data_IF_291041414148
#
_entry.id   IF_291041414148
#
_cell.length_a   1.000
_cell.length_b   1.000
_cell.length_c   1.000
_cell.angle_alpha   90.00
_cell.angle_beta   90.00
_cell.angle_gamma   90.00
#
_symmetry.space_group_name_H-M   'P 1'
#
loop_
_entity.id
_entity.type
_entity.pdbx_description
1 polymer ?
#
# COMPACT_ATOMS: atom_id res chain seq x y z
N UNK A 1 12.28 10.33 -16.89
CA UNK A 1 11.24 10.78 -16.59
C UNK A 1 9.91 10.13 -17.06
N UNK A 2 9.36 9.87 -15.46
CA UNK A 2 7.55 9.38 -16.03
C UNK A 2 6.91 10.40 -16.56
N UNK A 3 6.03 10.06 -17.37
CA UNK A 3 5.84 11.77 -18.26
C UNK A 3 5.13 11.79 -19.34
N UNK A 4 3.66 11.05 -18.59
CA UNK A 4 2.34 11.72 -19.53
C UNK A 4 1.33 11.99 -18.19
N UNK A 5 0.92 13.37 -18.61
CA UNK A 5 -0.67 13.71 -17.53
C UNK A 5 -1.70 13.29 -18.61
N UNK A 6 -2.77 12.70 -17.88
CA UNK A 6 -4.32 12.32 -18.18
C UNK A 6 -4.95 13.39 -17.05
N UNK A 7 -5.95 13.57 -17.48
CA UNK A 7 -7.10 13.74 -16.57
C UNK A 7 -7.68 12.66 -15.79
N UNK A 8 -7.89 12.31 -14.87
CA UNK A 8 -8.38 11.19 -13.94
C UNK A 8 -10.16 11.21 -14.34
N UNK A 9 -11.17 10.85 -15.13
CA UNK A 9 -12.30 10.56 -15.13
C UNK A 9 -13.05 10.79 -13.89
N UNK A 10 -14.27 11.28 -13.54
CA UNK A 10 -14.87 11.49 -12.76
C UNK A 10 -15.15 10.28 -12.29
N UNK A 11 -15.03 9.77 -11.00
CA UNK A 11 -15.74 8.58 -10.30
C UNK A 11 -15.08 7.40 -10.56
N UNK A 12 -13.37 7.17 -11.09
CA UNK A 12 -12.85 7.20 -11.39
C UNK A 12 -11.57 6.77 -9.50
N UNK A 13 -11.66 5.50 -9.05
CA UNK A 13 -10.80 5.28 -8.15
C UNK A 13 -9.04 4.98 -8.45
N UNK A 14 -8.46 5.99 -8.32
CA UNK A 14 -6.72 5.89 -7.99
C UNK A 14 -6.36 4.34 -6.90
N UNK A 15 -6.01 3.43 -8.25
CA UNK A 15 -5.62 1.82 -7.59
C UNK A 15 -4.17 1.88 -8.24
N UNK A 16 -3.54 2.60 -8.76
CA UNK A 16 -2.02 2.89 -9.59
C UNK A 16 -1.00 2.24 -8.19
N UNK A 17 -0.16 1.33 -8.76
CA UNK A 17 0.68 1.08 -7.49
C UNK A 17 2.19 1.16 -8.69
N UNK A 18 3.46 2.36 -7.68
CA UNK A 18 4.93 2.44 -8.12
C UNK A 18 5.67 1.42 -7.69
N UNK A 19 6.30 0.67 -8.76
CA UNK A 19 7.04 -0.69 -8.13
C UNK A 19 8.47 0.34 -8.74
N UNK A 20 9.06 0.35 -7.94
CA UNK A 20 10.60 0.35 -8.34
C UNK A 20 11.25 -1.16 -7.73
N UNK A 21 12.35 -1.40 -8.27
CA UNK A 21 13.08 -2.68 -8.57
C UNK A 21 14.55 -2.29 -8.43
N UNK A 22 15.20 -2.48 -7.26
CA UNK A 22 17.02 -2.18 -7.03
C UNK A 22 17.60 -3.79 -7.49
N UNK A 23 18.62 -3.69 -8.17
CA UNK A 23 19.48 -4.93 -8.58
C UNK A 23 19.78 -5.23 -7.16
N UNK A 24 20.02 -6.95 -7.08
CA UNK A 24 19.90 -7.95 -6.69
C UNK A 24 20.85 -7.94 -5.37
N UNK A 25 22.44 -6.85 -5.64
CA UNK A 25 23.32 -6.69 -4.86
C UNK A 25 24.10 -8.33 -4.47
N UNK A 26 24.66 -8.63 -3.38
CA UNK A 26 25.28 -8.98 -3.30
C UNK A 26 25.01 -10.49 -2.01
N UNK A 27 23.99 -10.19 -2.07
CA UNK A 27 22.43 -10.89 -1.00
C UNK A 27 21.66 -11.56 -2.23
N UNK A 28 21.84 -11.38 -3.35
CA UNK A 28 21.08 -12.17 -4.40
C UNK A 28 19.17 -12.10 -4.01
N UNK A 29 19.44 -10.89 -3.74
CA UNK A 29 17.70 -10.87 -3.25
C UNK A 29 17.13 -9.66 -3.96
N UNK A 30 16.76 -8.66 -4.92
CA UNK A 30 16.41 -7.48 -4.93
C UNK A 30 15.40 -6.83 -4.27
N UNK A 31 15.53 -5.90 -3.68
CA UNK A 31 14.55 -5.62 -3.09
C UNK A 31 13.37 -4.67 -3.63
N UNK A 32 12.43 -4.46 -3.68
CA UNK A 32 11.25 -3.86 -4.14
C UNK A 32 10.71 -3.06 -2.97
N UNK A 33 10.51 -1.27 -3.60
CA UNK A 33 9.79 -0.42 -3.15
C UNK A 33 8.24 -0.13 -3.78
N UNK A 34 7.38 -0.07 -3.12
CA UNK A 34 6.19 -0.14 -3.73
C UNK A 34 5.55 1.44 -2.89
N UNK A 35 4.75 1.97 -3.79
CA UNK A 35 4.35 2.97 -3.45
C UNK A 35 2.42 2.69 -3.73
N UNK A 36 1.58 2.77 -2.84
CA UNK A 36 0.48 2.35 -3.14
C UNK A 36 -0.54 3.55 -2.48
N UNK A 37 -1.74 2.98 -3.58
CA UNK A 37 -3.18 4.56 -2.57
C UNK A 37 -3.54 3.68 -2.04
N UNK A 38 -4.37 4.25 -0.77
CA UNK A 38 -5.67 4.01 -0.54
C UNK A 38 -6.31 4.64 -0.28
N UNK A 39 -8.06 4.58 -0.40
CA UNK A 39 -8.61 5.48 0.39
C UNK A 39 -9.37 5.15 1.76
N UNK A 40 -8.80 6.16 2.98
CA UNK A 40 -9.46 5.81 4.23
C UNK A 40 -10.89 5.95 4.37
N UNK A 41 -10.89 4.55 5.33
CA UNK A 41 -11.98 4.37 5.48
C UNK A 41 -13.10 5.27 6.00
N UNK A 42 -14.36 6.03 5.95
CA UNK A 42 -15.76 6.65 6.55
C UNK A 42 -15.68 6.26 7.87
N UNK A 43 -15.09 5.03 8.59
CA UNK A 43 -15.69 4.68 10.05
C UNK A 43 -14.70 4.57 11.04
N UNK A 44 -13.57 5.90 10.36
CA UNK A 44 -12.48 6.19 11.48
C UNK A 44 -12.43 7.48 12.00
N UNK A 45 -11.82 8.08 12.94
CA UNK A 45 -12.06 9.19 13.35
C UNK A 45 -12.04 10.63 12.81
N UNK A 46 -12.52 11.47 13.26
CA UNK A 46 -12.92 12.73 12.60
C UNK A 46 -11.44 13.32 12.59
N UNK A 47 -10.84 13.01 13.50
CA UNK A 47 -8.74 14.04 14.04
C UNK A 47 -8.14 13.24 13.30
N UNK A 48 -7.26 14.21 12.40
CA UNK A 48 -6.24 13.71 11.29
C UNK A 48 -5.51 12.77 11.99
N UNK A 49 -4.96 13.11 13.22
CA UNK A 49 -3.59 12.68 13.66
C UNK A 49 -4.35 11.13 13.81
N UNK A 50 -5.39 11.07 14.66
CA UNK A 50 -6.09 9.58 15.38
C UNK A 50 -6.57 9.11 14.35
N UNK A 51 -6.97 9.45 12.82
CA UNK A 51 -7.24 8.61 12.09
C UNK A 51 -6.06 8.16 11.14
N UNK A 52 -5.23 8.35 10.90
CA UNK A 52 -3.71 7.79 10.25
C UNK A 52 -3.35 7.07 11.45
N UNK A 53 -3.62 7.10 12.50
CA UNK A 53 -3.25 6.08 13.70
C UNK A 53 -3.79 5.16 13.44
N UNK A 54 -5.50 5.09 13.73
CA UNK A 54 -5.99 4.00 13.60
C UNK A 54 -6.17 3.29 12.08
N UNK A 55 -6.06 4.31 11.63
CA UNK A 55 -6.06 3.11 9.79
C UNK A 55 -4.47 2.19 9.76
N UNK A 56 -3.43 2.95 10.39
CA UNK A 56 -2.15 1.93 10.61
C UNK A 56 -2.44 0.94 11.24
N UNK A 57 -3.16 0.92 12.04
CA UNK A 57 -3.33 -0.27 13.08
C UNK A 57 -4.21 -1.54 12.47
N UNK A 58 -5.18 -0.57 11.56
CA UNK A 58 -5.84 -1.78 10.96
C UNK A 58 -5.45 -2.49 9.97
N UNK A 59 -4.14 -1.65 9.14
CA UNK A 59 -3.78 -1.91 8.04
C UNK A 59 -2.51 -3.36 9.08
N UNK A 60 -2.23 -3.53 10.09
CA UNK A 60 -0.95 -4.14 10.34
C UNK A 60 -1.32 -5.30 10.90
N UNK A 61 -2.85 -5.22 11.72
CA UNK A 61 -4.15 -6.12 11.83
C UNK A 61 -4.09 -7.14 10.54
N UNK A 62 -4.46 -6.36 9.54
CA UNK A 62 -4.70 -7.01 8.09
C UNK A 62 -3.76 -7.63 7.74
N UNK A 63 -2.55 -7.30 7.40
CA UNK A 63 -1.37 -7.80 7.26
C UNK A 63 -1.01 -8.74 8.01
N UNK A 64 -1.33 -9.12 9.58
CA UNK A 64 -0.71 -10.32 10.37
C UNK A 64 -1.38 -11.32 9.71
N UNK A 65 -3.06 -11.32 9.78
CA UNK A 65 -4.00 -12.13 8.99
C UNK A 65 -3.74 -12.90 7.77
N UNK A 66 -2.96 -11.65 7.09
CA UNK A 66 -3.07 -12.40 5.46
C UNK A 66 -1.73 -12.95 5.72
N UNK A 67 -0.80 -12.58 6.33
CA UNK A 67 0.57 -13.24 6.42
C UNK A 67 0.78 -14.71 6.85
N UNK A 68 0.39 -14.58 8.38
CA UNK A 68 -0.25 -15.87 8.58
C UNK A 68 -1.12 -16.99 8.13
N UNK A 69 -1.81 -16.42 7.34
CA UNK A 69 -2.73 -17.70 6.43
C UNK A 69 -1.96 -18.23 5.31
N UNK A 70 -1.28 -17.11 4.56
CA UNK A 70 -0.23 -17.58 3.93
C UNK A 70 0.94 -18.76 3.97
N UNK A 71 1.52 -19.02 5.12
CA UNK A 71 2.18 -19.77 5.93
C UNK A 71 1.36 -20.43 6.18
N UNK A 72 0.34 -21.34 6.69
CA UNK A 72 -0.26 -21.98 7.18
C UNK A 72 -1.13 -22.95 5.75
N UNK A 73 -1.11 -22.67 4.63
CA UNK A 73 -1.72 -23.01 3.49
C UNK A 73 -0.49 -23.62 2.78
N UNK A 74 0.77 -23.44 3.35
CA UNK A 74 1.81 -24.04 2.31
C UNK A 74 2.60 -25.22 2.55
#
# INVERSE_FOLDING_TARGET
MQGMTIECPEGWQDKSMLVLLADPGTLGIAPSFVVTHEITPSDLPADRTKRLEAFADRQAEQMRDTLRSRFNDA
#
